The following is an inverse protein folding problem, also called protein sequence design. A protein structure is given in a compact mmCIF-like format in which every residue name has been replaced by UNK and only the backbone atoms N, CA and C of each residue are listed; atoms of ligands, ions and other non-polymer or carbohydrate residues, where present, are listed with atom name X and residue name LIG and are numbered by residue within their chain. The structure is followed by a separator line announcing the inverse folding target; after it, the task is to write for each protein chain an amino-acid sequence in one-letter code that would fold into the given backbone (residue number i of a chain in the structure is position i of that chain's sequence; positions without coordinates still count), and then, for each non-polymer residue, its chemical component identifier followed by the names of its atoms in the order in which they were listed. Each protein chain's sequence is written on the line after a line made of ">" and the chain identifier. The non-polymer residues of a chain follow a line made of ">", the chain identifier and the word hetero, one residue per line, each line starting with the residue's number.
data_IF_981405739763
#
_entry.id   IF_981405739763
#
_cell.length_a   1.000
_cell.length_b   1.000
_cell.length_c   1.000
_cell.angle_alpha   90.00
_cell.angle_beta   90.00
_cell.angle_gamma   90.00
#
_symmetry.space_group_name_H-M   'P 1'
#
loop_
_entity.id
_entity.type
_entity.pdbx_description
1 polymer ?
#
# COMPACT_ATOMS: atom_id res chain seq x y z
N UNK A 1 5.69 7.03 1.65
CA UNK A 1 4.92 7.94 0.85
C UNK A 1 4.15 6.76 0.17
N UNK A 2 4.87 6.44 -0.62
CA UNK A 2 5.18 5.58 -1.84
C UNK A 2 4.19 4.45 -2.14
N UNK A 3 4.28 3.57 -0.52
CA UNK A 3 3.98 2.54 -0.29
C UNK A 3 2.19 2.49 0.13
N UNK A 4 1.82 3.57 0.58
CA UNK A 4 0.43 3.88 0.45
C UNK A 4 -0.62 4.13 -0.12
N UNK A 5 0.22 4.93 -1.28
CA UNK A 5 -0.36 5.75 -2.17
C UNK A 5 -0.06 4.66 -3.11
N UNK A 6 0.83 3.71 -3.63
CA UNK A 6 0.68 2.92 -4.54
C UNK A 6 -0.12 1.61 -4.09
N UNK A 7 -0.33 1.04 -3.00
CA UNK A 7 -1.20 0.15 -2.64
C UNK A 7 -2.75 0.84 -3.04
N UNK A 8 -2.87 1.78 -2.65
CA UNK A 8 -4.46 2.65 -2.53
C UNK A 8 -4.72 2.74 -4.11
N UNK A 9 -3.98 2.87 -5.05
CA UNK A 9 -4.14 3.30 -6.42
C UNK A 9 -4.08 1.87 -6.92
N UNK A 10 -3.52 0.78 -6.60
CA UNK A 10 -3.48 -0.56 -6.77
C UNK A 10 -5.19 -1.24 -6.55
N UNK A 11 -5.11 -1.61 -5.51
CA UNK A 11 -6.07 -1.76 -4.60
C UNK A 11 -7.87 -1.16 -5.19
N UNK A 12 -7.95 0.63 -5.27
CA UNK A 12 -9.14 0.94 -5.68
C UNK A 12 -8.81 1.42 -7.05
N UNK A 13 -8.32 0.07 -8.27
CA UNK A 13 -7.80 0.32 -9.54
C UNK A 13 -7.94 1.73 -10.51
N UNK A 14 -7.55 2.65 -9.28
CA UNK A 14 -7.15 4.48 -9.98
C UNK A 14 -6.61 4.20 -11.26
N UNK A 15 -6.91 5.03 -12.06
CA UNK A 15 -6.59 5.35 -13.80
C UNK A 15 -5.20 5.67 -13.26
N UNK A 16 -4.23 4.78 -12.99
CA UNK A 16 -2.77 5.42 -13.11
C UNK A 16 -1.96 4.70 -13.79
N UNK A 17 -0.77 5.11 -14.41
CA UNK A 17 -0.16 4.25 -15.20
C UNK A 17 0.69 3.41 -14.59
N UNK A 18 1.00 2.54 -14.86
CA UNK A 18 1.55 1.28 -14.84
C UNK A 18 3.15 1.12 -14.61
N UNK A 19 3.63 1.90 -15.81
CA UNK A 19 4.85 2.11 -15.06
C UNK A 19 5.20 3.23 -13.98
N UNK A 20 4.29 3.94 -13.64
CA UNK A 20 4.14 4.74 -12.37
C UNK A 20 4.02 3.79 -11.11
N UNK A 21 3.01 2.75 -11.30
CA UNK A 21 2.88 1.64 -10.03
C UNK A 21 4.36 0.96 -10.14
N UNK A 22 5.02 0.84 -11.15
CA UNK A 22 6.52 -0.02 -10.52
C UNK A 22 7.39 0.82 -10.30
N UNK A 23 7.17 2.39 -10.49
CA UNK A 23 8.41 3.23 -9.96
C UNK A 23 7.97 3.39 -8.57
N UNK A 24 7.03 3.30 -8.31
CA UNK A 24 6.32 3.67 -6.52
C UNK A 24 6.44 2.52 -5.80
N UNK A 25 6.66 1.46 -6.84
CA UNK A 25 7.25 -0.29 -6.00
C UNK A 25 8.89 -0.26 -6.29
N UNK A 26 9.10 0.16 -7.07
CA UNK A 26 10.75 0.46 -7.17
C UNK A 26 11.36 1.28 -5.89
N UNK A 27 10.87 2.62 -5.65
CA UNK A 27 11.12 3.09 -4.48
C UNK A 27 10.59 2.94 -3.12
N UNK A 28 10.06 1.80 -3.06
CA UNK A 28 9.88 1.10 -1.84
C UNK A 28 10.69 1.00 -0.36
N UNK A 29 10.59 1.36 0.81
CA UNK A 29 11.63 0.97 1.90
C UNK A 29 11.25 -0.04 2.05
N UNK A 30 12.24 -1.05 2.57
CA UNK A 30 12.64 -2.34 3.48
C UNK A 30 11.92 -2.76 4.50
N UNK A 31 11.28 -1.84 5.17
CA UNK A 31 10.39 -1.53 6.94
C UNK A 31 9.30 -2.03 6.31
N UNK A 32 8.45 -2.90 7.13
CA UNK A 32 7.18 -2.59 7.45
C UNK A 32 6.73 -1.31 8.09
N UNK A 33 5.57 -1.11 6.76
CA UNK A 33 4.77 -0.04 7.27
C UNK A 33 2.90 0.04 7.25
N UNK A 34 2.36 0.78 8.26
CA UNK A 34 0.99 0.11 8.53
C UNK A 34 0.75 1.53 7.76
N UNK A 35 -0.41 0.96 7.38
CA UNK A 35 -1.51 1.51 5.87
C UNK A 35 -2.33 3.27 6.64
N UNK A 36 -2.53 2.93 7.90
CA UNK A 36 -3.09 4.08 8.71
C UNK A 36 -1.94 3.81 9.71
N UNK A 37 -1.22 4.96 9.87
CA UNK A 37 -0.40 4.96 11.32
C UNK A 37 -1.05 5.33 12.36
N UNK A 38 -2.10 5.91 12.65
CA UNK A 38 -3.30 6.20 13.47
C UNK A 38 -3.97 4.64 14.53
N UNK A 39 -3.85 4.19 13.13
CA UNK A 39 -4.67 2.58 13.60
C UNK A 39 -3.73 0.90 14.54
N UNK A 40 -4.35 0.82 14.97
CA UNK A 40 -3.50 -0.18 15.32
C UNK A 40 -2.61 -1.11 14.77
N UNK A 41 -1.55 -1.65 15.13
CA UNK A 41 -0.76 -2.43 14.00
C UNK A 41 -1.07 -3.80 14.41
N UNK A 42 -2.49 -4.43 13.54
CA UNK A 42 -2.98 -5.47 13.44
C UNK A 42 -3.52 -5.89 12.24
N UNK A 43 -3.52 -6.67 11.44
CA UNK A 43 -4.17 -6.74 9.86
C UNK A 43 -3.23 -7.72 9.33
N UNK A 44 -3.05 -7.47 7.66
CA UNK A 44 -2.38 -8.51 6.97
C UNK A 44 -1.67 -7.84 6.28
N UNK A 45 -0.39 -8.21 6.39
CA UNK A 45 1.17 -8.01 5.55
C UNK A 45 1.03 -8.17 3.99
N UNK A 46 1.01 -6.75 2.99
CA UNK A 46 1.03 -7.05 1.68
C UNK A 46 2.58 -6.68 1.46
N UNK A 47 3.49 -7.82 1.26
CA UNK A 47 4.65 -7.85 0.91
C UNK A 47 5.06 -7.19 -0.14
N UNK A 48 3.96 -6.95 -1.24
CA UNK A 48 4.55 -6.48 -2.43
C UNK A 48 4.64 -5.05 -2.37
N UNK A 49 3.91 -4.38 -1.19
CA UNK A 49 4.32 -3.24 -0.89
C UNK A 49 4.77 -2.72 0.50
N UNK A 50 5.71 -3.85 0.98
CA UNK A 50 5.98 -4.05 2.41
C UNK A 50 4.83 -3.08 3.55
N UNK A 51 3.77 -3.23 3.33
CA UNK A 51 2.66 -2.23 4.04
C UNK A 51 1.55 -3.11 4.83
N UNK A 52 1.56 -3.13 6.38
CA UNK A 52 0.28 -3.80 6.70
C UNK A 52 -0.81 -2.90 7.02
N UNK A 53 -2.06 -3.96 6.11
CA UNK A 53 -3.46 -3.40 5.96
C UNK A 53 -4.04 -3.55 7.01
N UNK A 54 -4.13 -2.35 8.16
CA UNK A 54 -4.24 -2.18 9.34
C UNK A 54 -5.84 -1.38 9.74
N UNK A 55 -6.58 -1.46 8.33
CA UNK A 55 -8.05 -0.92 8.35
C UNK A 55 -8.53 -2.46 7.83
N UNK A 56 -10.19 -2.13 7.78
CA UNK A 56 -11.34 -2.49 6.72
C UNK A 56 -10.86 -1.77 5.31
N UNK A 57 -10.18 -2.17 4.34
CA UNK A 57 -11.22 -2.06 3.17
C UNK A 57 -12.32 -2.11 2.67
N UNK A 58 -13.15 -2.09 2.57
CA UNK A 58 -14.24 -2.67 1.87
C UNK A 58 -13.96 -3.32 0.64
N UNK A 59 -14.74 -4.28 -0.05
CA UNK A 59 -14.58 -4.85 -0.72
C UNK A 59 -14.32 -3.75 -1.95
N UNK A 60 -13.88 -3.76 -3.04
CA UNK A 60 -13.98 -3.12 -4.22
C UNK A 60 -14.85 -3.60 -5.20
#
# INVERSE_FOLDING_TARGET
>A
MFKRLGFLAETFQATVDDQWLQSCRGAISKGISNLDPDAPPRGRIVSRWNLRVNLPLGNP
#
